data_IF_868264414581
#
_entry.id   IF_868264414581
#
_cell.length_a   1.000
_cell.length_b   1.000
_cell.length_c   1.000
_cell.angle_alpha   90.00
_cell.angle_beta   90.00
_cell.angle_gamma   90.00
#
_symmetry.space_group_name_H-M   'P 1'
#
loop_
_entity.id
_entity.type
_entity.pdbx_description
1 polymer ?
#
# COMPACT_ATOMS: atom_id res chain seq x y z
N UNK A 1 -71.62 -9.55 -10.45
CA UNK A 1 -70.83 -8.21 -10.58
C UNK A 1 -70.08 -8.55 -9.99
N UNK A 2 -68.66 -8.98 -10.56
CA UNK A 2 -67.12 -9.59 -9.80
C UNK A 2 -65.98 -8.52 -9.85
N UNK A 3 -66.09 -8.22 -8.93
CA UNK A 3 -64.52 -6.67 -8.42
C UNK A 3 -63.33 -7.64 -8.83
N UNK A 4 -62.75 -6.86 -9.84
CA UNK A 4 -61.46 -7.70 -9.63
C UNK A 4 -60.39 -6.64 -9.04
N UNK A 5 -59.98 -6.88 -7.79
CA UNK A 5 -59.08 -6.30 -6.80
C UNK A 5 -57.45 -6.59 -7.63
N UNK A 6 -57.38 -5.89 -8.25
CA UNK A 6 -56.10 -5.28 -8.58
C UNK A 6 -55.17 -5.16 -7.72
N UNK A 7 -54.40 -5.89 -7.22
CA UNK A 7 -52.69 -6.11 -6.20
C UNK A 7 -51.74 -5.38 -6.98
N UNK A 8 -51.51 -4.03 -6.56
CA UNK A 8 -50.35 -3.75 -7.37
C UNK A 8 -49.33 -3.79 -6.43
N UNK A 9 -48.08 -4.66 -6.72
CA UNK A 9 -47.25 -5.20 -6.08
C UNK A 9 -45.91 -3.98 -6.55
N UNK A 10 -46.18 -3.15 -5.78
CA UNK A 10 -44.59 -2.36 -5.87
C UNK A 10 -43.51 -2.73 -5.40
N UNK A 11 -42.59 -3.31 -6.59
CA UNK A 11 -41.82 -3.79 -6.86
C UNK A 11 -40.23 -2.72 -6.48
N UNK A 12 -40.52 -2.58 -4.69
CA UNK A 12 -39.32 -1.86 -4.22
C UNK A 12 -37.75 -2.38 -4.65
N UNK A 13 -37.30 -1.44 -5.82
CA UNK A 13 -35.65 -2.02 -6.43
C UNK A 13 -34.91 -0.78 -5.60
N UNK A 14 -34.07 -1.68 -4.39
CA UNK A 14 -32.79 -1.08 -3.62
C UNK A 14 -31.73 -0.83 -5.04
N UNK A 15 -31.73 0.20 -5.12
CA UNK A 15 -30.54 0.89 -5.62
C UNK A 15 -29.43 0.71 -4.70
N UNK A 16 -28.54 -0.06 -4.94
CA UNK A 16 -27.62 -0.25 -4.05
C UNK A 16 -26.27 1.18 -4.95
N UNK A 17 -26.82 2.43 -4.11
CA UNK A 17 -25.23 3.34 -4.40
C UNK A 17 -23.93 3.10 -4.29
N UNK A 18 -23.72 2.07 -4.91
CA UNK A 18 -21.56 1.67 -5.13
C UNK A 18 -21.03 2.93 -4.88
N UNK A 19 -20.78 3.32 -3.32
CA UNK A 19 -20.30 4.63 -3.59
C UNK A 19 -18.52 4.23 -3.88
N UNK A 20 -18.08 4.45 -5.41
CA UNK A 20 -17.57 4.43 -6.08
C UNK A 20 -16.02 5.10 -5.56
N UNK A 21 -14.91 4.61 -5.34
CA UNK A 21 -13.69 5.42 -4.32
C UNK A 21 -13.10 6.39 -5.45
N UNK A 22 -13.82 7.50 -5.81
CA UNK A 22 -13.33 8.47 -6.65
C UNK A 22 -11.62 8.51 -7.22
N UNK A 23 -11.08 7.99 -5.80
CA UNK A 23 -9.32 7.79 -6.78
C UNK A 23 -8.77 6.36 -7.57
N UNK A 24 -9.76 5.65 -6.84
CA UNK A 24 -9.58 4.31 -7.30
C UNK A 24 -8.08 3.94 -6.50
N UNK A 25 -8.27 3.95 -5.47
CA UNK A 25 -7.24 3.33 -4.27
C UNK A 25 -8.11 2.82 -3.43
N UNK A 26 -7.12 1.37 -2.80
CA UNK A 26 -7.56 0.29 -2.11
C UNK A 26 -6.69 0.04 -0.84
N UNK A 27 -7.33 -0.10 0.41
CA UNK A 27 -6.10 -0.43 1.26
C UNK A 27 -5.24 -1.35 1.50
N UNK A 28 -4.46 -1.05 1.31
CA UNK A 28 -2.90 -2.08 1.25
C UNK A 28 -2.26 -1.76 2.95
N UNK A 29 -1.88 -3.48 3.26
CA UNK A 29 -1.45 -3.22 4.97
C UNK A 29 0.06 -4.42 4.29
N UNK A 30 0.66 -4.54 5.01
CA UNK A 30 1.74 -6.19 5.31
C UNK A 30 2.61 -5.43 6.04
N UNK A 31 3.61 -6.71 6.17
CA UNK A 31 4.67 -6.34 7.42
C UNK A 31 6.21 -6.45 6.87
N UNK A 32 6.97 -6.07 7.21
CA UNK A 32 8.31 -5.94 7.44
C UNK A 32 9.22 -6.43 8.17
N UNK A 33 9.82 -8.11 8.11
CA UNK A 33 10.77 -9.01 9.02
C UNK A 33 12.13 -9.22 8.43
N UNK A 34 12.79 -8.96 9.86
CA UNK A 34 14.68 -8.90 9.34
C UNK A 34 14.82 -9.71 10.37
N UNK A 35 15.46 -10.89 10.02
CA UNK A 35 15.45 -12.11 11.16
C UNK A 35 14.75 -12.14 11.89
N UNK A 36 13.18 -12.37 11.82
CA UNK A 36 12.30 -12.96 12.42
C UNK A 36 11.53 -11.83 13.66
N UNK A 37 12.69 -10.45 13.24
CA UNK A 37 12.08 -9.33 14.22
C UNK A 37 11.25 -8.26 13.21
N UNK A 38 10.93 -7.56 14.09
CA UNK A 38 10.10 -6.40 12.78
C UNK A 38 11.31 -5.56 12.91
N UNK A 39 11.05 -5.02 11.26
CA UNK A 39 12.25 -3.60 10.39
C UNK A 39 11.77 -2.38 11.32
N UNK A 40 11.10 -1.97 12.36
CA UNK A 40 10.80 -0.89 12.72
C UNK A 40 11.71 0.23 12.42
N UNK A 41 10.71 0.89 11.49
CA UNK A 41 11.62 2.75 10.80
C UNK A 41 11.76 2.35 9.38
N UNK A 42 11.68 0.80 8.83
CA UNK A 42 11.97 0.99 7.43
C UNK A 42 10.65 1.42 6.67
N UNK A 43 11.30 1.79 5.38
CA UNK A 43 10.37 2.69 4.54
C UNK A 43 10.41 1.49 3.38
N UNK A 44 9.13 1.33 2.61
CA UNK A 44 8.50 0.37 1.99
C UNK A 44 8.21 1.36 0.83
N UNK A 45 8.75 1.31 -0.66
CA UNK A 45 8.18 1.56 -1.58
C UNK A 45 7.62 0.71 -2.72
N UNK A 46 6.62 1.23 -3.38
CA UNK A 46 5.32 0.45 -4.45
C UNK A 46 5.80 1.31 -5.41
N UNK A 47 6.78 -0.21 -6.79
CA UNK A 47 6.94 0.85 -8.24
C UNK A 47 6.27 0.29 -8.95
N UNK A 48 4.97 0.40 -9.49
CA UNK A 48 4.02 0.22 -10.76
C UNK A 48 5.08 -0.60 -11.68
N UNK A 49 4.75 -1.55 -11.92
CA UNK A 49 5.47 -2.42 -13.44
C UNK A 49 5.44 -1.69 -14.62
N UNK A 50 5.65 -1.35 -15.21
CA UNK A 50 5.55 -0.73 -16.80
C UNK A 50 5.40 0.55 -16.68
N UNK A 51 5.03 1.30 -15.53
CA UNK A 51 4.86 2.86 -14.82
C UNK A 51 6.65 3.90 -15.76
N UNK A 52 6.05 5.08 -15.32
CA UNK A 52 7.00 5.83 -15.64
C UNK A 52 7.02 6.43 -14.00
N UNK A 53 8.34 5.98 -13.63
CA UNK A 53 9.41 6.36 -12.25
C UNK A 53 8.88 8.29 -11.97
N UNK A 54 8.84 8.80 -12.47
CA UNK A 54 8.87 10.68 -12.59
C UNK A 54 7.34 11.11 -12.50
N UNK A 55 6.48 10.41 -13.24
CA UNK A 55 5.31 10.77 -13.56
C UNK A 55 4.04 10.02 -12.25
N UNK A 56 4.32 9.25 -11.79
CA UNK A 56 3.82 8.02 -10.85
C UNK A 56 3.87 9.01 -9.65
N UNK A 57 2.82 8.82 -8.86
CA UNK A 57 2.80 9.00 -7.46
C UNK A 57 3.49 8.47 -6.57
N UNK A 58 4.09 8.51 -5.79
CA UNK A 58 4.91 8.01 -4.96
C UNK A 58 4.30 6.88 -3.30
N UNK A 59 4.25 5.62 -3.80
CA UNK A 59 3.08 4.97 -2.92
C UNK A 59 4.44 4.39 -2.00
N UNK A 60 4.03 4.41 -0.83
CA UNK A 60 5.39 4.08 0.28
C UNK A 60 4.61 3.64 1.19
N UNK A 61 5.08 2.85 2.92
CA UNK A 61 4.29 3.02 3.92
C UNK A 61 5.81 2.85 4.71
N UNK A 62 5.79 3.42 6.07
CA UNK A 62 6.77 3.68 6.88
C UNK A 62 6.32 2.24 7.92
N UNK A 63 7.07 1.57 8.18
CA UNK A 63 6.92 0.47 8.79
C UNK A 63 7.27 0.90 10.65
N UNK A 64 6.01 -0.07 11.27
CA UNK A 64 5.74 0.45 12.59
C UNK A 64 6.94 -0.42 13.53
N UNK A 65 6.55 -0.30 14.86
CA UNK A 65 6.88 -0.85 16.02
C UNK A 65 7.02 -2.13 15.84
N UNK A 66 5.38 -3.16 15.65
CA UNK A 66 5.29 -4.06 15.22
C UNK A 66 5.88 -4.84 14.01
N UNK A 67 6.20 -4.14 13.05
CA UNK A 67 6.37 -4.48 11.91
C UNK A 67 5.46 -3.90 10.58
N UNK A 68 3.90 -3.69 11.39
CA UNK A 68 3.66 -3.61 9.96
C UNK A 68 3.58 -2.46 9.85
N UNK A 69 3.49 -2.08 8.23
CA UNK A 69 2.67 -0.89 7.12
C UNK A 69 1.86 -1.14 7.02
N UNK A 70 0.97 0.21 6.23
CA UNK A 70 -0.26 0.97 5.40
C UNK A 70 0.65 1.56 4.10
N UNK A 71 0.03 1.14 3.28
CA UNK A 71 0.70 2.45 2.31
C UNK A 71 -0.30 3.18 2.00
N UNK A 72 0.44 4.86 1.55
CA UNK A 72 -0.79 5.65 1.04
C UNK A 72 0.24 6.35 -0.07
N UNK A 73 -0.73 6.77 -1.25
CA UNK A 73 -0.22 7.00 -2.44
C UNK A 73 -0.11 8.85 -2.36
N UNK A 74 0.89 9.42 -2.05
CA UNK A 74 1.23 10.97 -2.20
C UNK A 74 -0.38 11.79 -1.57
N UNK A 75 -0.65 12.48 -2.44
CA UNK A 75 -2.06 13.20 -1.67
C UNK A 75 -3.03 12.17 -1.45
N UNK A 76 -3.45 11.24 -2.51
CA UNK A 76 -4.60 10.78 -2.69
C UNK A 76 -4.83 10.08 -1.58
N UNK A 77 -3.99 9.48 -0.70
CA UNK A 77 -4.42 8.86 0.47
C UNK A 77 -4.33 7.73 0.89
N UNK A 78 -4.43 6.94 1.72
CA UNK A 78 -3.98 5.37 2.42
C UNK A 78 -4.23 4.69 1.17
N UNK A 79 -3.56 4.08 0.45
CA UNK A 79 -3.64 2.87 -0.15
C UNK A 79 -2.72 2.44 -1.36
N UNK A 80 -3.13 2.04 -2.44
CA UNK A 80 -2.46 2.11 -3.45
C UNK A 80 -3.86 1.62 -4.73
N UNK A 81 -3.84 1.85 -6.20
CA UNK A 81 -4.38 0.97 -7.42
C UNK A 81 -4.08 0.22 -7.19
N UNK A 82 -4.84 -0.47 -8.27
CA UNK A 82 -5.12 -2.05 -8.22
C UNK A 82 -3.73 -2.27 -9.48
N UNK A 83 -2.85 -2.61 -9.67
CA UNK A 83 -1.73 -3.56 -10.60
C UNK A 83 -0.66 -4.23 -10.24
N UNK A 84 -0.11 -4.53 -10.60
CA UNK A 84 1.04 -5.39 -10.47
C UNK A 84 2.73 -4.18 -10.13
N UNK A 85 2.96 -4.60 -8.77
CA UNK A 85 4.01 -3.72 -8.51
C UNK A 85 5.61 -4.40 -8.37
N UNK A 86 6.61 -3.32 -7.99
CA UNK A 86 8.26 -3.91 -7.66
C UNK A 86 8.27 -3.35 -6.48
N UNK A 87 8.72 -3.69 -5.41
CA UNK A 87 8.98 -3.29 -4.26
C UNK A 87 10.33 -3.32 -3.90
N UNK A 88 10.85 -2.14 -3.39
CA UNK A 88 11.63 -1.91 -2.50
C UNK A 88 11.63 -1.41 -1.35
N UNK A 89 12.95 -1.60 -0.57
CA UNK A 89 12.86 -1.48 0.65
C UNK A 89 14.41 -0.99 1.48
N UNK A 90 14.20 0.18 1.88
CA UNK A 90 15.16 0.97 2.79
C UNK A 90 15.16 0.78 4.27
N UNK A 91 15.90 0.81 5.03
CA UNK A 91 15.82 0.60 6.41
C UNK A 91 16.62 1.71 7.01
N UNK A 92 16.96 3.05 6.87
CA UNK A 92 17.98 4.01 7.20
C UNK A 92 17.65 4.01 8.34
N UNK A 93 18.12 4.51 9.27
CA UNK A 93 18.77 4.63 10.46
C UNK A 93 18.48 6.21 10.94
N UNK A 94 17.99 6.77 12.21
CA UNK A 94 18.20 8.32 11.90
C UNK A 94 19.55 8.30 13.04
N UNK A 95 20.27 9.18 12.30
CA UNK A 95 21.71 9.35 12.83
C UNK A 95 21.81 10.25 13.86
N UNK A 96 20.88 11.04 13.84
CA UNK A 96 21.15 12.68 14.77
C UNK A 96 20.07 13.79 13.60
N UNK A 97 19.97 14.88 14.35
CA UNK A 97 19.19 15.93 13.64
C UNK A 97 20.60 16.96 13.65
N UNK A 98 20.11 17.37 12.19
CA UNK A 98 21.21 19.09 11.58
C UNK A 98 19.78 19.82 11.19
N UNK A 99 19.94 21.07 12.18
CA UNK A 99 19.18 22.45 11.54
C UNK A 99 17.88 21.84 12.33
N UNK A 100 17.50 21.04 12.99
CA UNK A 100 16.13 20.46 13.09
C UNK A 100 15.18 19.26 12.36
N UNK A 101 16.73 19.27 11.34
CA UNK A 101 15.66 18.26 10.58
C UNK A 101 16.52 16.85 10.64
N UNK A 102 15.79 15.28 10.68
CA UNK A 102 16.52 13.92 10.62
C UNK A 102 17.26 14.12 9.81
N UNK A 103 18.45 13.22 10.33
CA UNK A 103 19.52 13.00 9.34
C UNK A 103 19.51 11.57 9.19
N UNK A 104 19.71 10.93 8.02
CA UNK A 104 19.16 9.36 7.86
C UNK A 104 20.61 8.85 7.35
N UNK A 105 21.19 7.81 8.81
CA UNK A 105 22.39 6.88 8.45
C UNK A 105 22.33 6.13 7.09
N UNK A 106 23.33 5.66 6.94
CA UNK A 106 23.30 4.08 5.61
C UNK A 106 22.36 3.21 6.04
N UNK A 107 21.77 2.87 4.93
CA UNK A 107 21.17 1.89 5.23
C UNK A 107 21.59 0.50 5.79
N UNK A 108 20.89 -0.01 6.53
CA UNK A 108 21.39 -1.32 7.82
C UNK A 108 20.74 -2.77 6.48
N UNK A 109 20.12 -2.59 5.17
CA UNK A 109 19.78 -3.61 4.48
C UNK A 109 21.12 -3.63 3.39
N UNK A 110 21.85 -2.39 3.50
CA UNK A 110 23.46 -2.21 2.41
C UNK A 110 22.96 -2.03 1.09
N UNK A 111 21.54 -1.27 1.45
CA UNK A 111 21.20 -1.07 -0.67
C UNK A 111 20.39 -2.63 -1.21
N UNK A 112 20.66 -3.70 -0.67
CA UNK A 112 20.12 -4.75 -1.46
C UNK A 112 18.61 -5.04 -2.16
N UNK A 113 17.92 -4.00 -1.23
CA UNK A 113 16.09 -3.92 -1.52
C UNK A 113 16.04 -2.87 -2.34
N UNK A 114 16.80 -2.06 -2.34
CA UNK A 114 16.57 -0.51 -2.57
C UNK A 114 16.20 -0.26 -4.02
N UNK A 115 16.98 -1.59 -5.22
CA UNK A 115 16.76 -1.13 -6.33
C UNK A 115 15.42 -1.27 -7.08
N UNK A 116 14.57 -0.91 -7.24
CA UNK A 116 13.67 -0.69 -7.83
C UNK A 116 14.23 -1.76 -9.33
N UNK A 117 14.85 -1.47 -10.21
CA UNK A 117 15.38 -1.99 -11.22
C UNK A 117 15.83 -3.47 -11.50
N UNK A 118 16.42 -3.65 -10.06
CA UNK A 118 16.33 -5.44 -9.53
C UNK A 118 15.50 -5.73 -8.35
N UNK A 119 14.31 -5.65 -8.40
CA UNK A 119 13.43 -5.92 -7.55
C UNK A 119 13.41 -7.02 -6.78
N UNK A 120 13.75 -7.21 -5.41
CA UNK A 120 13.16 -8.74 -4.51
C UNK A 120 12.51 -9.28 -4.33
N UNK A 121 11.28 -8.58 -4.23
CA UNK A 121 9.78 -8.44 -3.89
C UNK A 121 8.71 -8.03 -4.93
N UNK A 122 7.57 -8.78 -5.48
CA UNK A 122 6.45 -8.13 -5.88
C UNK A 122 5.66 -8.29 -5.15
N UNK A 123 4.26 -7.61 -5.45
CA UNK A 123 2.65 -7.44 -5.11
C UNK A 123 2.23 -7.06 -5.83
N UNK A 124 0.79 -8.05 -6.00
CA UNK A 124 -0.12 -7.97 -6.49
C UNK A 124 -1.31 -7.06 -6.01
N UNK A 125 -1.56 -5.63 -6.33
CA UNK A 125 -2.84 -5.00 -5.33
C UNK A 125 -3.99 -5.46 -6.37
N UNK A 126 -5.24 -5.49 -5.59
CA UNK A 126 -6.36 -6.05 -6.44
C UNK A 126 -7.78 -4.63 -5.61
N UNK A 127 -8.52 -4.68 -6.41
CA UNK A 127 -9.55 -3.70 -6.38
C UNK A 127 -10.47 -4.09 -5.35
N UNK A 128 -9.60 -3.90 -4.04
CA UNK A 128 -10.47 -4.71 -2.65
C UNK A 128 -9.49 -4.15 -1.08
N UNK A 129 -9.26 -3.89 -0.38
CA UNK A 129 -8.45 -4.18 1.03
C UNK A 129 -7.20 -5.82 0.39
N UNK A 130 -6.40 -5.40 1.02
CA UNK A 130 -5.28 -6.13 0.13
C UNK A 130 -4.45 -6.27 1.70
N UNK A 131 -4.08 -7.39 2.25
CA UNK A 131 -3.34 -7.94 3.33
C UNK A 131 -2.04 -9.26 2.36
N UNK A 132 -0.93 -8.26 2.35
CA UNK A 132 0.14 -8.88 2.12
C UNK A 132 0.95 -9.70 2.61
N UNK A 133 1.46 -11.19 2.25
CA UNK A 133 2.63 -11.59 2.92
C UNK A 133 3.70 -10.85 3.64
N UNK A 134 4.02 -11.19 4.54
CA UNK A 134 5.21 -10.65 5.40
C UNK A 134 6.54 -10.65 3.97
N UNK A 135 7.19 -9.38 4.25
CA UNK A 135 8.33 -9.26 3.84
C UNK A 135 9.36 -9.97 4.28
N UNK A 136 10.39 -10.91 4.43
CA UNK A 136 11.40 -11.52 5.01
C UNK A 136 12.58 -10.59 4.47
N UNK A 137 13.22 -9.89 4.93
CA UNK A 137 14.63 -9.47 4.52
C UNK A 137 15.76 -9.58 5.60
N UNK A 138 16.74 -10.31 5.16
CA UNK A 138 18.44 -10.41 5.39
C UNK A 138 19.27 -9.24 5.01
N UNK A 139 20.63 -8.76 5.63
CA UNK A 139 21.82 -8.62 5.55
C UNK A 139 22.65 -9.38 4.86
#
# INVERSE_FOLDING_TARGET
>A
MRKVVFCSMAVLVLVCTSCGNKNNIYPVLGKVMYAGSPASGATVFFYRQGGDPINEHMIMGIVKEDGSFELVCGSFGKGAPPGEYDVAIEWKQISGQSKGRPQHGPDKLKGRYADPKSPRFHASIKAKRNDLAPFDVTD
#
